data_IF_460351830900
#
_entry.id   IF_460351830900
#
_cell.length_a   1.000
_cell.length_b   1.000
_cell.length_c   1.000
_cell.angle_alpha   90.00
_cell.angle_beta   90.00
_cell.angle_gamma   90.00
#
_symmetry.space_group_name_H-M   'P 1'
#
loop_
_entity.id
_entity.type
_entity.pdbx_description
1 polymer ?
#
# COMPACT_ATOMS: atom_id res chain seq x y z
N UNK A 1 -7.10 30.25 -2.38
CA UNK A 1 -5.81 29.20 -3.10
C UNK A 1 -6.58 28.50 -3.95
N UNK A 2 -6.20 28.47 -5.67
CA UNK A 2 -6.95 28.20 -6.34
C UNK A 2 -6.15 26.22 -6.09
N UNK A 3 -7.11 25.74 -6.23
CA UNK A 3 -6.85 24.62 -6.30
C UNK A 3 -6.69 23.74 -7.78
N UNK A 4 -6.01 24.69 -8.67
CA UNK A 4 -6.08 24.60 -10.20
C UNK A 4 -5.00 23.25 -10.45
N UNK A 5 -5.05 21.95 -10.13
CA UNK A 5 -4.72 20.78 -10.19
C UNK A 5 -5.19 20.03 -11.77
N UNK A 6 -5.32 20.85 -13.14
CA UNK A 6 -5.83 20.19 -14.08
C UNK A 6 -5.09 18.91 -14.48
N UNK A 7 -5.76 17.25 -13.77
CA UNK A 7 -5.57 16.06 -14.34
C UNK A 7 -6.41 15.67 -15.79
N UNK A 8 -6.37 15.20 -16.85
CA UNK A 8 -7.42 14.92 -18.05
C UNK A 8 -8.38 13.70 -17.13
N UNK A 9 -9.37 14.13 -17.37
CA UNK A 9 -10.95 13.55 -16.89
C UNK A 9 -11.17 12.78 -17.80
N UNK A 10 -10.40 11.61 -17.74
CA UNK A 10 -11.65 10.38 -17.80
C UNK A 10 -13.31 11.21 -17.24
N UNK A 11 -14.01 11.12 -18.03
CA UNK A 11 -15.57 11.37 -17.62
C UNK A 11 -15.55 10.43 -16.28
N UNK A 12 -15.35 10.33 -14.85
CA UNK A 12 -15.31 9.63 -13.47
C UNK A 12 -17.20 9.46 -13.83
N UNK A 13 -17.68 7.65 -13.25
CA UNK A 13 -18.54 7.33 -13.59
C UNK A 13 -19.60 8.50 -12.45
N UNK A 14 -20.95 8.80 -12.32
CA UNK A 14 -21.46 9.89 -11.23
C UNK A 14 -21.33 9.11 -9.63
N UNK A 15 -21.11 7.92 -9.96
CA UNK A 15 -21.27 6.84 -8.13
C UNK A 15 -19.89 6.97 -7.79
N UNK A 16 -18.81 7.32 -8.45
CA UNK A 16 -17.51 7.85 -8.16
C UNK A 16 -17.39 8.91 -8.13
N UNK A 17 -17.83 10.02 -8.88
CA UNK A 17 -18.39 11.31 -8.20
C UNK A 17 -18.97 11.59 -7.06
N UNK A 18 -20.02 10.61 -6.62
CA UNK A 18 -20.32 10.94 -5.35
C UNK A 18 -19.93 10.23 -4.33
N UNK A 19 -19.46 8.95 -4.28
CA UNK A 19 -18.17 8.78 -3.40
C UNK A 19 -17.11 9.60 -2.95
N UNK A 20 -16.47 10.40 -4.47
CA UNK A 20 -15.55 11.39 -3.10
C UNK A 20 -16.08 12.70 -3.28
N UNK A 21 -16.84 13.10 -3.26
CA UNK A 21 -17.96 14.29 -2.78
C UNK A 21 -18.34 13.45 -1.16
N UNK A 22 -18.86 12.40 -1.07
CA UNK A 22 -18.90 11.97 0.21
C UNK A 22 -17.43 12.08 0.87
N UNK A 23 -16.60 11.51 0.39
CA UNK A 23 -14.92 11.71 1.10
C UNK A 23 -14.39 13.16 1.26
N UNK A 24 -14.81 13.67 0.39
CA UNK A 24 -14.05 15.29 0.25
C UNK A 24 -14.67 15.99 1.59
N UNK A 25 -16.18 15.90 2.12
CA UNK A 25 -16.63 16.86 2.70
C UNK A 25 -16.32 16.70 4.43
N UNK A 26 -15.59 17.72 5.06
CA UNK A 26 -15.47 17.84 6.43
C UNK A 26 -16.03 17.60 7.28
N UNK A 27 -17.34 18.65 6.80
CA UNK A 27 -18.64 18.89 7.47
C UNK A 27 -19.75 19.21 6.16
N UNK A 28 -21.11 19.41 6.70
CA UNK A 28 -21.94 19.50 5.78
C UNK A 28 -22.77 20.12 4.74
N UNK A 29 -21.26 21.09 4.06
CA UNK A 29 -21.48 21.57 2.83
C UNK A 29 -20.38 20.90 1.80
N UNK A 30 -21.53 20.19 0.94
CA UNK A 30 -21.62 20.76 -0.35
C UNK A 30 -23.36 20.23 -0.95
N UNK A 31 -23.94 21.38 -0.80
CA UNK A 31 -25.23 21.09 -1.18
C UNK A 31 -25.35 21.77 -2.75
N UNK A 32 -24.62 21.34 -3.46
CA UNK A 32 -24.33 21.89 -4.83
C UNK A 32 -25.42 21.27 -5.34
N UNK A 33 -26.39 21.85 -6.17
CA UNK A 33 -27.16 21.08 -7.42
C UNK A 33 -26.82 20.16 -8.15
N UNK A 34 -25.23 19.72 -8.43
CA UNK A 34 -24.46 18.89 -8.67
C UNK A 34 -24.90 17.61 -7.16
N UNK A 35 -24.84 17.87 -6.81
CA UNK A 35 -24.63 16.46 -5.80
C UNK A 35 -26.06 16.10 -5.45
N UNK A 36 -26.98 17.46 -5.23
CA UNK A 36 -28.67 16.29 -5.07
C UNK A 36 -28.87 15.56 -6.34
N UNK A 37 -28.16 16.21 -7.56
CA UNK A 37 -28.56 15.41 -8.87
C UNK A 37 -27.88 13.95 -8.42
N UNK A 38 -26.76 14.03 -8.39
CA UNK A 38 -26.07 12.68 -8.09
C UNK A 38 -26.82 11.87 -7.15
N UNK A 39 -27.06 12.14 -5.73
CA UNK A 39 -27.85 11.59 -5.18
C UNK A 39 -28.97 10.72 -5.92
N UNK A 40 -29.84 11.84 -6.39
CA UNK A 40 -31.57 11.37 -7.13
C UNK A 40 -31.17 10.22 -8.44
N UNK A 41 -30.09 10.30 -9.08
CA UNK A 41 -29.93 9.47 -10.50
C UNK A 41 -28.19 8.49 -10.39
N UNK A 42 -28.18 8.52 -9.23
CA UNK A 42 -27.40 7.00 -8.58
C UNK A 42 -27.22 5.79 -8.73
N UNK A 43 -27.11 4.98 -9.57
CA UNK A 43 -26.93 3.47 -8.92
C UNK A 43 -26.32 3.07 -7.80
N UNK A 44 -27.23 2.80 -7.33
CA UNK A 44 -26.63 1.86 -5.86
C UNK A 44 -25.94 1.15 -5.91
N UNK A 45 -26.15 0.02 -6.47
CA UNK A 45 -25.70 -1.39 -6.34
C UNK A 45 -24.41 -0.95 -6.94
N UNK A 46 -24.00 -0.04 -7.87
CA UNK A 46 -22.58 0.21 -8.49
C UNK A 46 -22.29 1.09 -7.49
N UNK A 47 -22.64 1.76 -6.60
CA UNK A 47 -22.09 2.69 -5.65
C UNK A 47 -21.51 1.95 -4.45
N UNK A 48 -21.91 0.81 -4.14
CA UNK A 48 -21.87 -0.28 -2.74
C UNK A 48 -20.25 -0.96 -3.45
N UNK A 49 -20.50 -1.35 -4.90
CA UNK A 49 -19.25 -2.04 -5.35
C UNK A 49 -18.30 -1.10 -5.37
N UNK A 50 -18.30 0.14 -5.54
CA UNK A 50 -17.08 0.65 -5.72
C UNK A 50 -16.87 1.48 -4.27
N UNK A 51 -17.55 1.54 -3.19
CA UNK A 51 -17.55 2.28 -1.65
C UNK A 51 -16.31 0.77 -1.57
N UNK A 52 -16.78 -0.71 -1.60
CA UNK A 52 -16.25 -1.93 -1.06
C UNK A 52 -15.14 -1.75 -1.63
N UNK A 53 -14.36 -2.00 -2.92
CA UNK A 53 -13.35 -1.67 -3.88
C UNK A 53 -12.49 -1.09 -3.41
N UNK A 54 -12.97 0.19 -3.07
CA UNK A 54 -11.60 1.32 -2.52
C UNK A 54 -11.45 1.29 -0.89
N UNK A 55 -12.59 0.29 -0.58
CA UNK A 55 -12.79 -0.11 0.60
C UNK A 55 -12.92 1.54 2.05
N UNK A 56 -13.34 2.12 1.65
CA UNK A 56 -14.10 3.30 2.03
C UNK A 56 -15.35 3.19 2.79
N UNK A 57 -15.64 2.39 2.69
CA UNK A 57 -17.09 2.00 3.61
C UNK A 57 -17.52 2.60 4.81
N UNK A 58 -15.91 2.08 5.77
CA UNK A 58 -16.02 2.88 7.31
C UNK A 58 -16.37 4.36 7.15
N UNK A 59 -15.43 4.87 6.54
CA UNK A 59 -16.14 6.48 6.60
C UNK A 59 -17.01 6.76 5.87
N UNK A 60 -17.75 6.30 4.65
CA UNK A 60 -18.90 6.07 4.42
C UNK A 60 -19.71 6.33 5.15
N UNK A 61 -20.00 5.32 6.03
CA UNK A 61 -21.09 4.69 7.13
C UNK A 61 -21.12 5.72 8.29
N UNK A 62 -19.96 6.08 8.46
CA UNK A 62 -20.08 7.21 9.39
C UNK A 62 -20.34 8.62 9.20
N UNK A 63 -20.52 9.21 7.86
CA UNK A 63 -20.77 10.36 6.76
C UNK A 63 -22.54 9.67 6.64
N UNK A 64 -22.86 8.55 6.00
CA UNK A 64 -24.37 8.94 6.37
C UNK A 64 -24.90 8.53 7.18
N UNK A 65 -24.36 8.31 8.98
CA UNK A 65 -25.25 8.36 9.81
C UNK A 65 -25.32 9.91 9.99
N UNK A 66 -24.74 11.23 9.74
CA UNK A 66 -24.85 12.20 9.85
C UNK A 66 -25.52 12.95 9.11
N UNK A 67 -25.52 12.30 7.98
CA UNK A 67 -26.02 13.22 6.99
C UNK A 67 -27.98 12.82 7.06
N UNK A 68 -28.23 11.89 7.31
CA UNK A 68 -29.78 11.32 7.32
C UNK A 68 -30.75 11.97 6.16
N UNK A 69 -30.14 11.72 4.77
CA UNK A 69 -30.56 12.07 3.54
C UNK A 69 -31.80 11.38 3.29
N UNK A 70 -33.24 11.35 2.96
CA UNK A 70 -34.36 10.76 2.50
C UNK A 70 -33.97 10.24 1.00
N UNK A 71 -32.62 10.98 0.43
CA UNK A 71 -32.53 10.37 -1.32
C UNK A 71 -31.88 9.11 -0.87
N UNK A 72 -31.32 8.95 0.37
CA UNK A 72 -30.27 7.73 0.54
C UNK A 72 -30.99 6.60 0.56
N UNK A 73 -31.35 5.70 -0.80
CA UNK A 73 -31.94 4.23 0.03
C UNK A 73 -31.72 3.97 1.08
N UNK A 74 -32.64 2.91 2.10
CA UNK A 74 -32.53 2.75 3.42
C UNK A 74 -31.27 1.29 3.24
N UNK A 75 -32.28 0.18 2.46
CA UNK A 75 -30.69 -0.73 1.86
C UNK A 75 -29.39 -0.31 1.80
N UNK A 76 -29.18 0.50 1.31
CA UNK A 76 -27.16 1.21 1.54
C UNK A 76 -26.74 1.55 2.40
N UNK A 77 -27.67 1.76 3.10
CA UNK A 77 -27.14 2.83 4.77
C UNK A 77 -27.05 1.28 5.39
N UNK A 78 -27.91 0.12 5.36
CA UNK A 78 -27.94 -0.86 6.48
C UNK A 78 -26.98 -1.72 5.90
N UNK A 79 -26.44 -1.80 4.60
CA UNK A 79 -25.18 -2.71 4.16
C UNK A 79 -24.04 -1.91 4.51
N UNK A 80 -23.74 -0.63 4.61
CA UNK A 80 -22.65 -0.27 4.79
C UNK A 80 -22.68 -0.09 6.75
N UNK A 81 -23.61 -0.05 7.05
CA UNK A 81 -23.83 -0.40 8.88
C UNK A 81 -22.83 -2.11 8.94
N UNK A 82 -23.72 -3.06 8.23
CA UNK A 82 -23.15 -4.03 8.41
C UNK A 82 -21.79 -4.12 7.79
N UNK A 83 -21.43 -3.64 6.72
CA UNK A 83 -19.76 -3.80 6.55
C UNK A 83 -18.86 -3.19 7.47
N UNK A 84 -19.47 -1.67 8.08
CA UNK A 84 -18.73 -1.05 9.17
C UNK A 84 -18.66 -2.35 10.48
N UNK A 85 -19.31 -2.90 10.99
CA UNK A 85 -19.95 -3.58 12.05
C UNK A 85 -18.71 -4.78 11.82
N UNK A 86 -18.99 -5.78 10.57
CA UNK A 86 -17.48 -6.60 10.27
C UNK A 86 -16.28 -6.29 10.29
N UNK A 87 -16.01 -4.53 9.76
CA UNK A 87 -14.89 -3.93 9.86
C UNK A 87 -14.30 -4.14 11.34
N UNK A 88 -15.10 -3.55 12.15
CA UNK A 88 -15.00 -3.28 13.71
C UNK A 88 -14.38 -4.36 14.66
N UNK A 89 -15.47 -5.87 14.14
CA UNK A 89 -14.92 -7.04 14.68
C UNK A 89 -13.54 -7.03 14.29
N UNK A 90 -13.32 -7.16 12.99
CA UNK A 90 -11.58 -7.68 12.42
C UNK A 90 -10.47 -6.20 13.01
N UNK A 91 -11.04 -5.13 13.71
CA UNK A 91 -10.01 -4.55 13.87
C UNK A 91 -9.97 -4.90 15.37
N UNK A 92 -10.87 -4.80 15.73
CA UNK A 92 -10.48 -5.25 17.51
C UNK A 92 -9.66 -6.33 17.60
N UNK A 93 -10.08 -7.29 16.40
CA UNK A 93 -9.05 -8.82 16.39
C UNK A 93 -7.91 -8.45 16.33
N UNK A 94 -7.62 -7.51 15.34
CA UNK A 94 -5.93 -7.43 14.83
C UNK A 94 -5.24 -6.17 16.15
N UNK A 95 -6.33 -5.45 16.69
CA UNK A 95 -5.27 -4.83 17.79
C UNK A 95 -5.35 -5.45 19.17
N UNK A 96 -6.12 -6.64 19.40
CA UNK A 96 -5.67 -7.53 20.17
C UNK A 96 -4.46 -8.27 19.85
N UNK A 97 -4.37 -8.80 18.82
CA UNK A 97 -3.34 -9.48 18.29
C UNK A 97 -1.92 -8.86 18.31
N UNK A 98 -1.94 -7.38 17.58
CA UNK A 98 -1.13 -6.51 18.01
C UNK A 98 -0.30 -6.43 18.76
N UNK A 99 -1.24 -6.00 19.89
CA UNK A 99 -0.94 -6.09 21.13
C UNK A 99 -0.19 -7.20 22.25
N UNK A 100 -0.75 -8.19 21.91
CA UNK A 100 -0.24 -9.62 21.77
C UNK A 100 1.45 -9.73 21.26
N UNK A 101 1.35 -9.89 19.94
CA UNK A 101 2.75 -9.71 19.53
C UNK A 101 3.85 -8.47 19.74
N UNK A 102 3.12 -7.19 19.97
CA UNK A 102 3.91 -6.09 20.46
C UNK A 102 4.67 -6.24 22.01
N UNK A 103 3.70 -7.31 22.33
CA UNK A 103 4.31 -8.08 24.39
C UNK A 103 5.56 -8.93 23.85
N UNK A 104 5.06 -10.25 23.67
CA UNK A 104 5.75 -11.06 23.12
C UNK A 104 7.49 -10.33 22.40
N UNK A 105 7.68 -9.60 21.65
CA UNK A 105 8.50 -8.92 20.94
C UNK A 105 9.24 -8.13 21.86
N UNK A 106 8.47 -7.81 22.68
CA UNK A 106 9.39 -6.92 24.21
C UNK A 106 10.31 -7.64 24.69
N UNK A 107 9.28 -8.60 25.90
CA UNK A 107 9.79 -9.44 26.49
C UNK A 107 11.14 -10.35 26.15
N UNK A 108 11.40 -10.33 25.08
CA UNK A 108 12.38 -10.98 24.04
C UNK A 108 13.77 -10.38 23.92
N UNK A 109 13.32 -8.74 24.32
CA UNK A 109 14.14 -7.57 23.50
C UNK A 109 14.15 -7.53 22.06
N UNK A 110 13.29 -8.01 21.68
CA UNK A 110 12.98 -8.07 19.68
C UNK A 110 12.67 -6.53 19.75
N UNK A 111 13.54 -5.88 18.68
CA UNK A 111 12.97 -4.43 17.95
C UNK A 111 11.89 -4.77 17.08
N UNK A 112 10.67 -4.03 17.35
CA UNK A 112 9.77 -3.96 16.16
C UNK A 112 9.10 -2.94 15.74
N UNK A 113 8.37 -2.43 14.60
CA UNK A 113 7.83 -1.58 14.16
C UNK A 113 6.68 -1.95 13.78
N UNK A 114 5.67 -2.26 13.92
CA UNK A 114 4.28 -2.05 12.99
C UNK A 114 3.98 -0.81 11.76
N UNK A 115 3.95 -1.44 11.10
CA UNK A 115 4.39 -0.49 9.67
C UNK A 115 2.29 0.15 9.11
N UNK A 116 1.54 -0.81 9.35
CA UNK A 116 -0.06 -0.53 8.80
C UNK A 116 -0.65 -0.94 10.16
N UNK A 117 -1.71 -1.25 9.61
CA UNK A 117 -2.55 -2.24 10.64
C UNK A 117 -3.57 -1.10 11.96
N UNK A 118 -3.79 -1.91 13.05
CA UNK A 118 -4.80 -0.99 14.23
C UNK A 118 -4.01 0.44 14.36
N UNK A 119 -2.34 -0.06 14.68
CA UNK A 119 -2.06 1.62 15.27
C UNK A 119 -1.78 2.82 14.53
N UNK A 120 -2.05 2.35 13.07
CA UNK A 120 -2.35 3.91 11.98
C UNK A 120 -3.35 4.17 12.12
N UNK A 121 -4.60 3.20 12.04
CA UNK A 121 -5.77 3.99 12.11
C UNK A 121 -5.98 4.15 13.35
N UNK A 122 -5.82 4.26 14.25
CA UNK A 122 -5.91 5.28 15.74
C UNK A 122 -5.00 6.22 15.28
N UNK A 123 -3.77 6.46 15.12
CA UNK A 123 -3.26 7.32 15.05
C UNK A 123 -3.75 8.93 13.75
N UNK A 124 -4.45 7.90 13.12
CA UNK A 124 -5.00 9.01 12.16
C UNK A 124 -6.35 9.41 12.01
N UNK A 125 -7.12 8.58 12.35
CA UNK A 125 -8.95 8.68 12.22
C UNK A 125 -9.24 8.87 13.64
N UNK A 126 -8.25 8.22 14.93
CA UNK A 126 -9.09 8.65 16.18
C UNK A 126 -9.54 7.52 16.81
N UNK A 127 -9.96 6.39 15.52
CA UNK A 127 -10.96 5.11 15.98
C UNK A 127 -10.24 4.47 14.89
N UNK A 128 -9.99 2.86 15.75
CA UNK A 128 -9.77 1.80 14.96
C UNK A 128 -10.70 1.41 13.84
N UNK A 129 -11.79 1.64 13.80
CA UNK A 129 -13.15 1.05 13.21
C UNK A 129 -12.83 1.78 12.23
N UNK A 130 -12.50 3.17 11.84
CA UNK A 130 -13.11 3.91 10.57
C UNK A 130 -12.10 3.22 9.56
N UNK A 131 -10.56 2.61 9.91
CA UNK A 131 -9.79 1.85 8.77
C UNK A 131 -10.02 0.97 8.86
N UNK A 132 -9.65 0.20 7.50
CA UNK A 132 -9.90 -1.26 6.80
C UNK A 132 -8.64 -1.93 7.29
N UNK A 133 -8.42 -3.08 7.69
CA UNK A 133 -7.26 -3.74 7.85
C UNK A 133 -7.19 -5.47 7.47
N UNK A 134 -6.54 -6.28 6.60
CA UNK A 134 -6.17 -7.91 6.84
C UNK A 134 -5.62 -8.14 7.30
N UNK A 135 -4.38 -7.92 7.77
CA UNK A 135 -3.25 -7.72 8.08
C UNK A 135 -2.54 -7.26 9.32
N UNK A 136 -1.22 -7.66 9.78
CA UNK A 136 -0.40 -6.87 10.64
C UNK A 136 1.74 -6.91 9.99
N UNK A 137 1.34 -5.98 9.64
CA UNK A 137 3.12 -5.42 9.04
C UNK A 137 3.97 -5.14 9.86
N UNK A 138 5.10 -5.98 10.46
CA UNK A 138 6.24 -5.63 11.44
C UNK A 138 7.61 -5.72 10.36
N UNK A 139 8.12 -4.74 10.97
CA UNK A 139 9.65 -4.37 10.26
C UNK A 139 10.61 -4.85 11.55
N UNK A 140 11.42 -5.09 11.18
CA UNK A 140 12.46 -5.68 12.32
C UNK A 140 13.78 -5.69 11.65
N UNK A 141 14.64 -5.61 12.73
CA UNK A 141 16.13 -5.63 12.07
C UNK A 141 16.74 -6.95 10.85
N UNK A 142 17.13 -6.90 10.23
CA UNK A 142 17.70 -8.01 9.22
C UNK A 142 18.18 -9.42 10.10
N UNK A 143 19.12 -8.45 11.17
CA UNK A 143 20.19 -9.34 12.15
C UNK A 143 18.66 -10.15 13.28
N UNK A 144 17.88 -10.03 13.31
CA UNK A 144 16.75 -10.07 14.32
C UNK A 144 15.93 -11.43 13.97
N UNK A 145 15.90 -11.83 12.45
CA UNK A 145 14.92 -12.05 11.73
C UNK A 145 14.66 -13.35 11.65
N UNK A 146 15.79 -14.04 12.20
CA UNK A 146 15.80 -15.81 12.49
C UNK A 146 14.85 -15.80 13.65
N UNK A 147 15.50 -14.74 15.15
CA UNK A 147 14.50 -14.98 15.81
C UNK A 147 13.34 -14.55 16.46
N UNK A 148 13.00 -13.43 15.35
CA UNK A 148 11.50 -13.26 15.20
C UNK A 148 10.32 -14.31 14.30
N UNK A 149 11.24 -14.75 13.39
CA UNK A 149 10.32 -16.17 12.47
C UNK A 149 10.11 -17.12 13.62
N UNK A 150 11.29 -17.58 14.42
CA UNK A 150 10.75 -18.19 15.49
C UNK A 150 9.98 -18.17 16.73
N UNK A 151 10.01 -16.88 17.17
CA UNK A 151 8.72 -16.37 17.82
C UNK A 151 7.37 -16.75 17.33
N UNK A 152 7.22 -16.25 16.18
CA UNK A 152 6.02 -16.56 15.16
C UNK A 152 5.85 -17.62 15.31
N UNK A 153 6.41 -19.06 14.88
CA UNK A 153 6.68 -20.37 15.01
C UNK A 153 5.70 -20.62 16.51
N UNK A 154 6.53 -20.25 17.34
CA UNK A 154 6.51 -20.52 18.70
C UNK A 154 4.88 -19.80 19.13
N UNK A 155 4.53 -18.88 18.76
CA UNK A 155 3.16 -18.84 18.86
C UNK A 155 2.22 -18.89 18.02
N UNK A 156 2.18 -20.00 17.15
CA UNK A 156 1.35 -20.80 16.50
C UNK A 156 1.39 -20.07 15.52
N UNK A 157 1.98 -19.51 14.32
CA UNK A 157 2.16 -19.16 13.25
C UNK A 157 2.54 -20.06 12.25
N UNK A 158 2.06 -19.85 10.98
CA UNK A 158 2.53 -21.13 9.81
C UNK A 158 3.38 -20.31 8.91
N UNK A 159 4.34 -20.34 8.35
CA UNK A 159 5.24 -19.75 7.66
C UNK A 159 4.50 -20.21 6.20
N UNK A 160 4.26 -18.65 5.21
CA UNK A 160 3.52 -19.04 3.66
C UNK A 160 5.02 -19.76 2.80
N UNK A 161 5.46 -20.48 2.81
CA UNK A 161 7.27 -21.07 2.08
C UNK A 161 6.62 -20.75 0.78
N UNK A 162 6.59 -19.47 0.39
CA UNK A 162 6.69 -19.33 -1.50
C UNK A 162 8.01 -18.88 -2.40
N UNK A 163 9.05 -18.39 -0.73
CA UNK A 163 10.18 -17.97 -1.25
C UNK A 163 11.53 -18.93 -1.78
N UNK A 164 11.43 -19.00 -3.21
CA UNK A 164 12.50 -19.63 -3.55
C UNK A 164 13.76 -18.75 -3.87
N UNK A 165 14.98 -19.34 -3.65
CA UNK A 165 16.20 -18.10 -3.71
C UNK A 165 17.30 -18.94 -4.31
N UNK A 166 18.27 -18.42 -5.12
CA UNK A 166 19.52 -18.84 -5.91
C UNK A 166 20.41 -17.72 -5.03
N UNK A 167 21.72 -18.13 -4.60
CA UNK A 167 22.72 -17.44 -3.95
C UNK A 167 21.91 -16.13 -2.79
N UNK A 168 21.43 -16.61 -2.06
CA UNK A 168 20.45 -15.83 -0.87
C UNK A 168 20.35 -14.68 -1.11
N UNK A 169 19.46 -14.43 -2.24
CA UNK A 169 19.34 -13.52 -2.77
C UNK A 169 17.89 -12.65 -2.60
N UNK A 170 17.31 -13.46 -1.90
CA UNK A 170 15.77 -13.38 -1.39
C UNK A 170 15.81 -12.19 -0.31
N UNK A 171 17.11 -11.38 0.02
CA UNK A 171 17.18 -10.71 1.34
C UNK A 171 17.04 -9.23 0.50
N UNK A 172 17.20 -9.18 -0.67
CA UNK A 172 17.43 -8.08 -1.69
C UNK A 172 15.91 -7.95 -2.31
N UNK A 173 15.38 -8.91 -2.63
CA UNK A 173 14.41 -9.66 -3.93
C UNK A 173 13.45 -9.25 -3.17
N UNK A 174 13.27 -10.25 -2.18
CA UNK A 174 11.91 -10.26 -0.84
C UNK A 174 12.56 -8.52 -0.03
N UNK A 175 11.23 -8.48 0.74
CA UNK A 175 11.46 -7.38 2.05
C UNK A 175 10.46 -7.95 2.57
N UNK A 176 9.77 -8.69 2.69
CA UNK A 176 8.92 -9.80 3.70
C UNK A 176 8.89 -10.86 3.87
N UNK A 177 8.39 -11.86 4.57
CA UNK A 177 7.54 -12.99 4.42
C UNK A 177 6.28 -13.10 5.04
N UNK A 178 5.12 -13.90 5.07
CA UNK A 178 4.17 -13.69 5.65
C UNK A 178 4.25 -15.07 6.23
N UNK A 179 3.15 -15.01 6.96
CA UNK A 179 2.67 -16.13 8.56
C UNK A 179 1.07 -15.80 8.80
N UNK A 180 0.63 -17.15 8.70
CA UNK A 180 -0.68 -17.03 8.68
C UNK A 180 -1.06 -18.22 10.19
N UNK A 181 -1.46 -17.18 11.12
CA UNK A 181 -2.34 -18.60 11.85
C UNK A 181 -3.57 -18.74 12.30
N UNK A 182 -3.29 -20.61 11.93
CA UNK A 182 -4.57 -21.20 11.06
C UNK A 182 -5.88 -21.11 12.18
N UNK A 183 -5.60 -21.17 13.21
CA UNK A 183 -6.58 -20.65 14.32
C UNK A 183 -7.79 -19.60 14.20
N UNK A 184 -6.45 -18.71 14.39
CA UNK A 184 -6.67 -17.22 14.29
C UNK A 184 -7.50 -16.81 12.86
N UNK A 185 -7.23 -17.06 11.85
CA UNK A 185 -7.00 -16.50 10.87
C UNK A 185 -6.43 -15.12 10.79
N UNK A 186 -5.56 -14.98 11.29
CA UNK A 186 -4.64 -13.46 11.40
C UNK A 186 -3.80 -13.67 10.55
N UNK A 187 -3.17 -13.11 9.52
CA UNK A 187 -2.08 -13.08 8.55
C UNK A 187 -1.27 -11.93 9.18
N UNK A 188 0.07 -12.15 9.18
CA UNK A 188 1.48 -11.58 9.89
C UNK A 188 2.35 -11.41 8.75
N UNK A 189 2.84 -9.74 8.15
CA UNK A 189 3.85 -9.96 7.34
C UNK A 189 5.18 -9.64 8.13
N UNK A 190 6.20 -10.15 7.99
CA UNK A 190 7.16 -10.15 8.78
C UNK A 190 8.29 -9.70 7.66
N UNK A 191 8.54 -7.69 7.73
CA UNK A 191 9.25 -7.36 6.70
C UNK A 191 10.77 -7.35 7.28
N UNK A 192 11.78 -6.82 6.62
CA UNK A 192 12.95 -6.46 6.98
C UNK A 192 13.74 -5.32 6.25
N UNK A 193 12.56 -4.84 4.89
CA UNK A 193 12.59 -3.89 4.47
C UNK A 193 11.14 -3.37 4.65
N UNK A 194 11.61 -1.93 4.11
CA UNK A 194 9.65 -1.31 3.77
C UNK A 194 9.56 -1.67 2.51
N UNK A 195 10.78 -1.85 1.19
CA UNK A 195 10.25 -1.51 -0.12
C UNK A 195 10.97 -2.90 -0.48
N UNK A 196 10.92 -3.89 -1.89
CA UNK A 196 11.50 -4.47 -2.50
C UNK A 196 12.73 -3.45 -3.18
N UNK A 197 13.64 -4.33 -3.51
CA UNK A 197 14.72 -3.65 -4.67
C UNK A 197 13.86 -3.05 -5.36
N UNK A 198 14.69 -1.98 -6.77
CA UNK A 198 15.80 -1.30 -6.49
C UNK A 198 15.54 -0.04 -5.39
N UNK A 199 14.48 0.22 -4.39
CA UNK A 199 14.20 1.20 -3.57
C UNK A 199 15.16 1.55 -2.59
N UNK A 200 15.03 2.47 -2.42
CA UNK A 200 16.38 3.25 -1.18
C UNK A 200 14.83 3.40 0.26
N UNK A 201 15.56 3.27 1.35
CA UNK A 201 14.99 3.40 2.43
C UNK A 201 15.76 3.91 3.49
N UNK A 202 15.16 4.14 4.64
CA UNK A 202 16.49 4.38 5.77
C UNK A 202 16.33 3.07 6.56
N UNK A 203 17.88 2.98 6.85
CA UNK A 203 18.01 2.25 7.85
C UNK A 203 17.26 1.81 9.09
N UNK A 204 16.34 0.81 9.54
CA UNK A 204 16.00 0.37 10.78
C UNK A 204 16.74 1.16 12.37
N UNK A 205 18.09 1.36 12.35
CA UNK A 205 18.22 2.21 12.84
C UNK A 205 17.44 3.47 13.04
N UNK A 206 18.01 4.09 12.29
CA UNK A 206 17.07 5.89 12.06
C UNK A 206 15.65 5.65 11.96
N UNK A 207 14.85 4.36 11.77
CA UNK A 207 13.67 4.46 11.93
C UNK A 207 13.26 4.26 13.44
N UNK A 208 13.67 2.95 14.15
CA UNK A 208 13.62 2.97 15.50
C UNK A 208 14.17 4.20 16.21
N UNK A 209 15.23 4.98 16.02
CA UNK A 209 15.37 6.03 16.58
C UNK A 209 14.45 7.29 16.49
N UNK A 210 13.19 7.19 15.74
CA UNK A 210 12.41 8.51 15.24
C UNK A 210 11.15 7.75 15.41
N UNK A 211 11.09 6.68 16.08
CA UNK A 211 9.61 5.80 15.95
C UNK A 211 9.05 6.80 17.10
N UNK A 212 7.38 6.39 17.09
CA UNK A 212 6.22 6.87 17.65
C UNK A 212 6.03 5.79 18.56
N UNK A 213 5.40 5.81 19.81
CA UNK A 213 5.12 4.99 20.74
C UNK A 213 3.37 5.52 20.91
N UNK A 214 2.65 4.28 20.40
CA UNK A 214 0.79 4.43 20.42
C UNK A 214 0.80 4.85 22.04
N UNK A 215 -0.40 5.50 22.32
CA UNK A 215 -1.24 6.07 23.00
C UNK A 215 -2.61 5.12 23.52
N UNK A 216 -2.44 3.94 22.48
CA UNK A 216 -4.00 3.24 22.55
C UNK A 216 -3.81 2.36 23.58
N UNK A 217 -2.91 1.89 23.72
CA UNK A 217 -2.68 0.67 24.94
C UNK A 217 -1.75 0.56 26.03
N UNK A 218 -1.41 0.13 27.05
CA UNK A 218 -0.69 -0.02 28.28
C UNK A 218 0.65 -0.32 28.41
N UNK A 219 0.70 -1.29 26.75
CA UNK A 219 1.98 -1.75 26.79
C UNK A 219 2.90 -1.01 25.21
N UNK A 220 3.89 -0.99 25.28
CA UNK A 220 4.90 0.12 24.38
C UNK A 220 4.50 -0.52 22.52
N UNK A 221 3.08 0.01 21.68
CA UNK A 221 3.54 -0.55 20.50
C UNK A 221 4.24 0.42 19.59
N UNK A 222 5.77 0.58 19.11
CA UNK A 222 6.19 1.53 18.34
C UNK A 222 5.79 1.23 16.93
N UNK A 223 5.85 1.84 16.04
CA UNK A 223 5.36 2.55 14.96
C UNK A 223 6.06 3.65 14.21
N UNK A 224 6.03 3.65 12.75
CA UNK A 224 7.00 4.95 12.35
C UNK A 224 6.51 6.53 12.53
N UNK A 225 7.89 6.99 12.83
CA UNK A 225 7.74 8.63 12.66
C UNK A 225 6.84 9.12 11.79
N UNK A 226 6.12 10.60 11.80
CA UNK A 226 5.52 10.71 11.02
C UNK A 226 5.86 10.98 9.45
N UNK A 227 6.89 11.78 9.08
CA UNK A 227 7.34 11.50 7.83
C UNK A 227 7.69 10.32 7.57
N UNK A 228 8.44 9.67 8.08
CA UNK A 228 8.82 8.12 7.80
C UNK A 228 7.70 7.10 7.48
N UNK A 229 6.87 7.85 8.12
CA UNK A 229 5.38 6.92 7.87
C UNK A 229 4.68 6.90 6.23
N UNK A 230 4.83 8.61 6.03
CA UNK A 230 4.36 9.39 4.96
C UNK A 230 5.07 8.99 3.72
N UNK A 231 6.33 8.64 4.09
CA UNK A 231 6.96 8.05 2.70
C UNK A 231 7.05 6.62 2.65
N UNK A 232 6.53 5.93 3.63
CA UNK A 232 6.26 4.51 3.52
C UNK A 232 4.75 4.88 2.59
N UNK A 233 3.98 4.74 3.46
CA UNK A 233 2.54 5.13 2.88
C UNK A 233 2.39 5.63 1.12
N UNK A 234 3.59 6.41 0.51
CA UNK A 234 3.10 6.93 -0.69
C UNK A 234 4.07 6.05 -1.32
N UNK A 235 5.19 5.30 -1.15
CA UNK A 235 5.53 4.22 -1.62
C UNK A 235 5.13 2.93 -1.43
N UNK A 236 4.27 2.59 -0.98
CA UNK A 236 2.99 1.43 -1.00
C UNK A 236 2.15 1.67 -1.94
N UNK A 237 1.57 3.16 -1.83
CA UNK A 237 0.09 3.53 -2.51
C UNK A 237 0.56 3.36 -3.98
N UNK A 238 1.57 4.38 -4.27
CA UNK A 238 2.06 4.06 -5.46
C UNK A 238 2.75 2.83 -6.61
N UNK A 239 3.09 1.78 -5.63
CA UNK A 239 3.67 0.12 -6.10
C UNK A 239 2.26 -0.29 -6.26
N UNK A 240 1.40 0.03 -5.88
CA UNK A 240 -0.21 -0.60 -6.24
C UNK A 240 -1.26 0.13 -6.87
N UNK A 241 -0.42 1.19 -7.56
CA UNK A 241 -1.15 2.18 -8.11
C UNK A 241 -2.39 2.74 -7.89
N UNK A 242 -2.47 3.20 -6.68
CA UNK A 242 -3.54 3.55 -5.83
C UNK A 242 -4.85 3.37 -6.44
N UNK A 243 -5.14 2.01 -6.80
CA UNK A 243 -6.14 1.36 -6.98
C UNK A 243 -6.91 1.13 -5.50
N UNK A 244 -6.96 1.67 -4.52
CA UNK A 244 -7.76 1.85 -3.42
C UNK A 244 -8.01 3.48 -3.34
N UNK A 245 -8.96 4.05 -2.68
CA UNK A 245 -8.50 5.36 -2.38
C UNK A 245 -8.01 5.50 -0.90
N UNK A 246 -8.81 4.60 -0.19
CA UNK A 246 -8.06 4.61 1.07
C UNK A 246 -6.81 4.72 1.67
N UNK A 247 -5.72 4.51 0.68
CA UNK A 247 -4.75 4.54 0.88
C UNK A 247 -4.52 6.03 0.49
N UNK A 248 -4.97 7.09 -0.56
CA UNK A 248 -4.88 8.73 -0.33
C UNK A 248 -5.67 9.12 0.76
N UNK A 249 -6.38 8.41 1.08
CA UNK A 249 -7.10 9.00 2.47
C UNK A 249 -6.11 8.82 3.69
N UNK A 250 -5.79 8.06 3.77
CA UNK A 250 -4.36 7.86 4.71
C UNK A 250 -3.07 9.16 4.61
N UNK A 251 -3.43 9.64 3.05
CA UNK A 251 -2.19 10.77 3.21
C UNK A 251 -3.08 11.95 3.38
N UNK A 252 -4.29 11.91 3.17
CA UNK A 252 -5.22 13.22 3.31
C UNK A 252 -5.24 13.72 4.60
N UNK A 253 -5.26 12.36 5.60
CA UNK A 253 -5.38 12.56 7.55
C UNK A 253 -3.78 12.75 7.89
N UNK A 254 -2.77 12.47 7.26
CA UNK A 254 -1.50 12.36 7.72
C UNK A 254 -0.75 13.86 7.31
N UNK A 255 -1.31 14.81 6.24
CA UNK A 255 -1.29 16.21 5.36
C UNK A 255 -1.93 17.04 6.63
N UNK A 256 -3.07 16.37 7.17
CA UNK A 256 -4.01 17.62 8.51
C UNK A 256 -3.28 17.21 9.75
N UNK A 257 -2.55 16.41 9.69
CA UNK A 257 -1.64 16.41 10.97
C UNK A 257 -0.23 17.39 11.28
N UNK A 258 0.54 17.67 11.87
CA UNK A 258 1.85 18.49 12.21
C UNK A 258 2.69 17.66 11.72
N UNK A 259 3.31 18.11 10.51
CA UNK A 259 4.18 17.08 10.23
C UNK A 259 5.59 18.29 9.47
N UNK A 260 6.94 17.87 10.00
CA UNK A 260 7.87 18.43 9.80
C UNK A 260 8.36 18.53 7.92
N UNK A 261 7.87 19.38 7.12
CA UNK A 261 8.14 19.68 5.75
C UNK A 261 9.08 19.77 5.29
N UNK A 262 10.22 20.51 5.87
CA UNK A 262 11.30 20.76 5.26
C UNK A 262 12.22 19.61 5.82
N UNK A 263 12.36 18.63 6.77
CA UNK A 263 12.48 17.38 6.68
C UNK A 263 12.33 16.50 6.02
N UNK A 264 10.64 16.35 5.67
CA UNK A 264 10.30 15.15 5.17
C UNK A 264 10.57 15.51 3.14
N UNK A 265 10.48 16.71 2.76
CA UNK A 265 11.31 16.98 1.87
C UNK A 265 12.64 16.53 1.68
N UNK A 266 13.50 16.67 2.73
CA UNK A 266 14.46 16.08 2.28
C UNK A 266 14.86 14.36 2.29
N UNK A 267 13.68 13.97 3.41
CA UNK A 267 13.90 12.58 3.43
C UNK A 267 13.29 11.90 2.13
N UNK A 268 12.34 12.20 1.23
CA UNK A 268 12.06 11.94 0.26
C UNK A 268 12.95 12.24 -0.73
N UNK A 269 13.72 13.59 -1.29
CA UNK A 269 14.62 13.64 -1.99
C UNK A 269 15.89 12.70 -2.11
N UNK A 270 16.13 12.61 -0.40
CA UNK A 270 17.89 11.34 0.05
C UNK A 270 16.96 9.84 -0.44
N UNK A 271 15.86 9.45 -0.82
CA UNK A 271 15.46 8.16 -0.67
C UNK A 271 14.74 8.01 -2.44
N UNK A 272 14.81 9.21 -2.87
CA UNK A 272 14.16 9.40 -4.50
C UNK A 272 12.40 9.32 -4.55
N UNK A 273 11.67 9.45 -3.52
CA UNK A 273 10.79 9.34 -3.56
C UNK A 273 10.11 10.94 -4.07
N UNK A 274 10.72 12.34 -4.07
CA UNK A 274 9.70 13.17 -4.41
C UNK A 274 8.62 13.23 -5.22
N UNK A 275 9.01 12.48 -6.47
CA UNK A 275 8.10 12.70 -7.68
C UNK A 275 6.79 11.60 -7.14
N UNK A 276 6.81 10.72 -6.45
CA UNK A 276 5.48 9.96 -5.95
C UNK A 276 4.79 10.74 -4.86
N UNK A 277 5.68 11.10 -3.65
CA UNK A 277 5.36 12.14 -3.04
C UNK A 277 4.20 13.62 -3.79
N UNK A 278 5.07 13.87 -4.47
CA UNK A 278 4.08 14.88 -5.00
C UNK A 278 2.98 14.48 -6.36
N UNK A 279 2.72 13.08 -6.85
CA UNK A 279 1.89 12.29 -7.33
C UNK A 279 0.87 12.08 -5.97
N UNK A 280 0.79 11.82 -4.87
CA UNK A 280 0.14 11.37 -3.71
C UNK A 280 -0.63 12.82 -3.48
N UNK A 281 -0.19 13.62 -3.40
CA UNK A 281 -0.50 15.28 -2.65
C UNK A 281 -1.28 15.63 -3.93
N UNK A 282 -0.83 15.26 -5.42
CA UNK A 282 -1.92 15.61 -6.72
C UNK A 282 -3.11 15.11 -5.94
N UNK A 283 -2.93 13.56 -6.34
CA UNK A 283 -4.16 12.58 -6.56
C UNK A 283 -5.56 13.12 -4.50
N UNK A 284 -4.61 13.44 -4.05
CA UNK A 284 -5.18 13.62 -2.72
C UNK A 284 -6.21 15.00 -2.85
N UNK A 285 -5.58 15.99 -3.10
CA UNK A 285 -5.78 17.67 -3.09
C UNK A 285 -7.39 17.03 -4.44
N UNK A 286 -6.73 16.57 -5.53
CA UNK A 286 -7.58 16.50 -6.60
C UNK A 286 -9.30 16.00 -6.68
N UNK A 287 -8.94 14.54 -5.73
CA UNK A 287 -10.17 13.27 -5.51
C UNK A 287 -10.58 13.42 -3.73
N UNK A 288 -9.81 13.70 -2.94
CA UNK A 288 -10.60 14.22 -1.89
C UNK A 288 -10.38 15.17 -1.06
N UNK A 289 -10.19 16.17 -2.16
CA UNK A 289 -10.22 17.82 -1.59
C UNK A 289 -9.13 18.42 -0.41
N UNK A 290 -7.63 17.64 -0.40
CA UNK A 290 -6.81 17.47 0.19
C UNK A 290 -6.70 19.25 0.18
N UNK A 291 -6.44 19.89 1.28
CA UNK A 291 -5.59 21.53 1.37
C UNK A 291 -4.39 21.45 0.88
N UNK A 292 -4.06 22.40 -0.39
CA UNK A 292 -2.55 22.13 -0.63
C UNK A 292 -1.80 23.57 -0.34
N UNK A 293 -0.98 23.37 1.02
CA UNK A 293 -0.01 24.31 1.77
C UNK A 293 1.14 24.15 0.64
N UNK A 294 1.69 26.20 1.36
CA UNK A 294 2.99 26.15 0.63
C UNK A 294 3.80 25.94 0.67
N UNK A 295 4.17 24.85 2.13
CA UNK A 295 5.12 23.89 2.17
C UNK A 295 5.21 22.57 1.25
N UNK A 296 4.01 22.10 0.88
CA UNK A 296 4.15 21.34 -0.23
C UNK A 296 4.72 21.44 -1.59
N UNK A 297 4.96 22.87 -2.12
CA UNK A 297 4.97 23.42 -3.54
C UNK A 297 6.11 22.80 -4.11
N UNK A 298 7.38 22.33 -3.32
CA UNK A 298 8.43 21.26 -3.43
C UNK A 298 8.35 20.35 -4.30
N UNK A 299 7.62 19.89 -3.81
CA UNK A 299 6.68 18.29 -4.55
C UNK A 299 5.76 18.06 -5.37
N UNK A 300 5.64 19.44 -6.07
CA UNK A 300 4.69 20.08 -7.10
C UNK A 300 5.19 20.57 -8.46
N UNK A 301 6.88 20.70 -8.13
CA UNK A 301 7.41 21.17 -8.96
C UNK A 301 7.88 20.55 -10.38
N UNK A 302 7.97 19.56 -10.27
CA UNK A 302 8.00 18.33 -11.30
C UNK A 302 7.02 18.07 -11.95
N UNK A 303 6.84 17.79 -13.50
CA UNK A 303 6.14 17.38 -14.33
C UNK A 303 5.91 15.83 -14.05
N UNK A 304 6.70 15.03 -13.48
CA UNK A 304 6.78 13.47 -13.47
C UNK A 304 5.66 13.37 -12.31
N UNK A 305 5.70 14.27 -11.21
CA UNK A 305 4.40 14.00 -10.70
C UNK A 305 2.73 13.96 -10.63
N UNK A 306 2.33 14.80 -11.91
CA UNK A 306 1.68 14.96 -12.60
C UNK A 306 1.19 13.75 -13.48
N UNK A 307 2.48 13.43 -14.68
CA UNK A 307 2.20 12.35 -15.25
C UNK A 307 1.95 11.00 -14.85
N UNK A 308 2.39 11.40 -13.36
CA UNK A 308 2.22 10.16 -13.04
C UNK A 308 0.71 9.85 -12.21
N UNK A 309 0.26 10.71 -11.52
CA UNK A 309 -0.91 11.21 -10.87
C UNK A 309 -2.07 10.51 -12.15
N UNK A 310 -2.29 11.02 -13.45
CA UNK A 310 -2.54 10.93 -14.63
C UNK A 310 -2.55 9.31 -14.35
N UNK A 311 -1.55 8.36 -14.81
CA UNK A 311 -1.70 7.52 -14.86
C UNK A 311 -1.87 6.58 -13.63
N UNK A 312 -2.41 7.12 -12.36
CA UNK A 312 -2.70 6.37 -11.54
C UNK A 312 -4.49 6.11 -11.79
N UNK A 313 -4.85 7.59 -12.73
CA UNK A 313 -6.17 7.22 -12.82
C UNK A 313 -7.20 5.75 -13.24
N UNK A 314 -6.32 5.37 -14.27
CA UNK A 314 -6.48 4.22 -14.71
C UNK A 314 -7.26 2.81 -13.75
N UNK A 315 -6.36 2.98 -12.37
CA UNK A 315 -6.62 2.17 -11.19
C UNK A 315 -7.50 2.73 -10.75
N UNK A 316 -8.28 4.55 -10.73
CA UNK A 316 -9.35 4.80 -9.54
C UNK A 316 -10.71 5.13 -10.49
N UNK A 317 -10.39 4.60 -11.50
CA UNK A 317 -11.45 4.68 -12.77
C UNK A 317 -12.27 3.62 -12.91
N UNK A 318 -11.33 2.41 -12.35
CA UNK A 318 -11.62 1.07 -12.85
C UNK A 318 -11.77 0.11 -11.56
N UNK A 319 -12.11 -1.29 -11.38
CA UNK A 319 -12.46 -1.75 -10.25
C UNK A 319 -11.09 -2.92 -10.78
N UNK A 320 -10.17 -2.46 -10.50
CA UNK A 320 -8.52 -3.46 -10.61
C UNK A 320 -8.21 -3.96 -9.16
N UNK A 321 -8.76 -5.17 -9.29
CA UNK A 321 -7.67 -5.69 -8.07
C UNK A 321 -6.47 -6.62 -8.62
N UNK A 322 -4.99 -5.73 -8.19
CA UNK A 322 -4.09 -6.52 -8.57
C UNK A 322 -3.69 -7.46 -7.45
N UNK A 323 -4.63 -8.00 -6.40
CA UNK A 323 -3.95 -8.53 -5.51
C UNK A 323 -4.99 -10.52 -5.47
N UNK A 324 -5.72 -10.78 -6.62
CA UNK A 324 -6.47 -11.40 -7.13
C UNK A 324 -6.13 -12.07 -8.16
N UNK A 325 -5.62 -13.15 -8.27
CA UNK A 325 -4.89 -14.10 -9.73
C UNK A 325 -6.88 -14.61 -10.34
N UNK A 326 -6.65 -14.21 -11.48
CA UNK A 326 -6.06 -14.02 -12.55
C UNK A 326 -6.02 -12.90 -12.85
N UNK A 327 -4.55 -11.98 -12.99
CA UNK A 327 -4.93 -10.41 -13.43
C UNK A 327 -5.09 -10.62 -15.05
N UNK A 328 -5.99 -9.64 -15.48
CA UNK A 328 -5.97 -9.78 -16.98
C UNK A 328 -5.00 -8.75 -17.62
N UNK A 329 -4.38 -9.92 -18.81
CA UNK A 329 -3.09 -9.19 -19.73
C UNK A 329 -2.85 -7.96 -19.95
N UNK A 330 -4.04 -6.84 -20.13
CA UNK A 330 -3.90 -5.65 -20.29
C UNK A 330 -3.30 -5.25 -18.91
N UNK A 331 -3.83 -5.35 -17.66
CA UNK A 331 -3.91 -4.72 -16.77
C UNK A 331 -2.86 -4.75 -16.11
N UNK A 332 -2.30 -6.13 -16.48
CA UNK A 332 -0.87 -6.70 -15.91
C UNK A 332 0.26 -5.78 -16.75
N UNK A 333 0.53 -5.68 -18.10
CA UNK A 333 0.91 -5.05 -18.77
C UNK A 333 1.14 -3.82 -18.62
N UNK A 334 0.03 -3.05 -18.12
CA UNK A 334 -0.26 -1.29 -17.73
C UNK A 334 0.51 -1.56 -16.54
N UNK A 335 0.26 -2.41 -15.61
CA UNK A 335 1.13 -2.06 -14.18
C UNK A 335 2.36 -2.14 -14.29
N UNK A 336 3.15 -3.25 -15.00
CA UNK A 336 4.57 -3.17 -15.74
C UNK A 336 4.84 -2.35 -16.02
N UNK A 337 3.96 -1.76 -16.69
CA UNK A 337 4.45 -0.74 -17.18
C UNK A 337 4.91 0.90 -16.34
N UNK A 338 3.60 0.76 -15.48
CA UNK A 338 3.33 1.95 -14.34
C UNK A 338 4.83 1.35 -13.24
N UNK A 339 4.73 0.29 -13.02
CA UNK A 339 5.72 0.48 -11.89
C UNK A 339 7.18 0.86 -12.48
N UNK A 340 7.52 0.51 -13.78
CA UNK A 340 8.85 1.27 -13.87
C UNK A 340 8.64 2.52 -14.53
N UNK A 341 7.44 3.55 -14.68
CA UNK A 341 7.53 4.76 -14.55
C UNK A 341 7.82 5.49 -13.16
N UNK A 342 7.39 4.69 -12.61
CA UNK A 342 7.53 5.23 -11.05
C UNK A 342 9.05 5.05 -10.61
N UNK A 343 9.74 4.18 -11.33
CA UNK A 343 11.46 4.07 -10.98
C UNK A 343 11.85 5.52 -11.30
N UNK A 344 13.35 6.33 -10.88
CA UNK A 344 13.84 7.32 -11.16
C UNK A 344 15.36 6.33 -11.95
N UNK A 345 15.27 7.56 -12.76
CA UNK A 345 16.99 6.69 -13.45
C UNK A 345 17.76 5.60 -13.04
N UNK A 346 18.18 6.63 -11.81
CA UNK A 346 19.33 5.71 -11.35
C UNK A 346 18.71 4.27 -10.80
N UNK A 347 17.25 3.97 -10.62
CA UNK A 347 16.22 2.87 -10.48
C UNK A 347 16.08 2.09 -11.33
N UNK A 348 16.00 2.81 -12.42
CA UNK A 348 15.84 1.88 -13.45
C UNK A 348 17.03 1.62 -13.58
N UNK A 349 18.23 2.01 -13.98
CA UNK A 349 19.18 1.57 -14.11
C UNK A 349 20.01 0.02 -12.95
N UNK A 350 19.37 0.29 -12.08
CA UNK A 350 19.87 -0.52 -10.83
C UNK A 350 18.58 -1.70 -11.48
N UNK A 351 17.54 -1.54 -11.39
CA UNK A 351 16.38 -2.70 -11.96
C UNK A 351 16.70 -3.43 -13.36
N UNK A 352 17.39 -2.64 -14.54
CA UNK A 352 17.95 -3.43 -15.21
C UNK A 352 18.88 -4.54 -15.06
N UNK A 353 19.87 -3.97 -13.74
CA UNK A 353 20.78 -4.72 -13.78
C UNK A 353 20.74 -5.58 -12.61
N UNK A 354 19.45 -5.62 -12.51
CA UNK A 354 18.86 -6.83 -11.62
C UNK A 354 18.51 -7.85 -12.51
N UNK A 355 18.74 -7.78 -13.47
CA UNK A 355 18.30 -8.96 -14.53
C UNK A 355 19.42 -9.72 -15.28
N UNK A 356 20.93 -9.06 -14.45
CA UNK A 356 21.83 -10.19 -14.62
C UNK A 356 22.05 -11.14 -13.55
N UNK A 357 21.36 -11.14 -11.90
CA UNK A 357 21.59 -12.27 -11.40
C UNK A 357 20.84 -12.87 -11.26
N UNK A 358 21.22 -14.19 -11.09
CA UNK A 358 20.77 -15.38 -11.55
C UNK A 358 19.16 -15.58 -10.13
N UNK A 359 18.43 -16.30 -11.48
CA UNK A 359 16.77 -15.96 -10.85
C UNK A 359 16.48 -18.06 -10.27
N UNK A 360 15.52 -18.69 -9.48
CA UNK A 360 15.35 -19.53 -9.58
C UNK A 360 14.97 -20.18 -10.97
N UNK A 361 14.16 -20.34 -11.40
CA UNK A 361 14.08 -20.37 -13.13
C UNK A 361 15.45 -20.40 -13.89
N UNK A 362 16.49 -20.15 -13.60
CA UNK A 362 17.64 -20.73 -14.09
C UNK A 362 18.66 -21.85 -13.68
N UNK A 363 18.33 -22.16 -12.44
CA UNK A 363 18.63 -23.10 -11.65
C UNK A 363 17.80 -24.52 -12.32
N UNK A 364 16.36 -24.17 -12.35
CA UNK A 364 15.66 -25.12 -13.06
C UNK A 364 16.07 -25.59 -14.72
N UNK A 365 16.45 -24.60 -15.02
CA UNK A 365 16.54 -24.50 -16.64
C UNK A 365 18.02 -25.78 -16.60
N UNK A 366 18.69 -25.35 -15.51
CA UNK A 366 19.84 -26.15 -15.88
C UNK A 366 20.96 -26.35 -14.73
N UNK A 367 20.52 -27.17 -13.82
CA UNK A 367 20.62 -27.37 -12.04
C UNK A 367 22.22 -27.87 -12.26
N UNK A 368 23.02 -26.86 -11.60
CA UNK A 368 24.42 -27.05 -11.42
C UNK A 368 24.48 -27.26 -10.03
N UNK A 369 25.75 -27.69 -9.35
CA UNK A 369 26.45 -27.93 -7.82
C UNK A 369 26.62 -26.29 -7.26
N UNK A 370 25.85 -26.59 -5.77
CA UNK A 370 26.39 -24.71 -5.54
C UNK A 370 28.03 -24.23 -5.59
N UNK A 371 28.74 -25.23 -5.53
CA UNK A 371 29.62 -24.48 -6.11
C UNK A 371 30.37 -23.53 -7.38
N UNK A 372 29.50 -23.91 -8.36
CA UNK A 372 29.47 -23.78 -10.10
C UNK A 372 28.06 -22.53 -9.67
N UNK A 373 27.35 -22.26 -9.00
CA UNK A 373 26.16 -21.17 -9.38
C UNK A 373 26.77 -19.70 -9.60
N UNK A 374 27.92 -19.63 -9.60
CA UNK A 374 28.40 -18.31 -10.06
C UNK A 374 28.60 -18.32 -11.86
N UNK A 375 28.57 -19.84 -11.94
CA UNK A 375 28.60 -19.48 -13.44
C UNK A 375 27.38 -19.05 -14.14
N UNK A 376 26.01 -19.09 -13.58
CA UNK A 376 24.80 -18.71 -13.73
C UNK A 376 24.86 -17.13 -14.28
N UNK A 377 26.10 -16.45 -13.72
CA UNK A 377 25.94 -15.02 -14.56
C UNK A 377 26.31 -15.15 -15.35
N UNK A 378 27.34 -15.81 -16.23
CA UNK A 378 27.50 -15.69 -17.80
C UNK A 378 26.85 -16.48 -18.76
N UNK A 379 25.91 -17.84 -17.99
CA UNK A 379 25.04 -18.41 -18.27
C UNK A 379 23.64 -17.66 -18.75
N UNK A 380 23.30 -16.85 -17.53
CA UNK A 380 22.30 -16.28 -18.14
C UNK A 380 21.13 -16.18 -18.70
N UNK A 381 21.77 -15.18 -20.40
CA UNK A 381 21.71 -14.88 -21.44
C UNK A 381 20.76 -16.23 -22.00
N UNK A 382 21.71 -17.23 -22.33
CA UNK A 382 21.74 -18.22 -22.95
C UNK A 382 20.13 -19.03 -22.16
N UNK A 383 20.26 -18.98 -21.16
CA UNK A 383 19.19 -19.24 -20.08
C UNK A 383 18.24 -19.12 -20.57
N UNK A 384 17.99 -17.71 -20.18
CA UNK A 384 16.70 -16.78 -20.72
C UNK A 384 16.48 -16.97 -22.53
N UNK A 385 17.29 -16.97 -23.43
CA UNK A 385 16.34 -17.69 -24.66
C UNK A 385 16.21 -18.78 -24.72
N UNK A 386 16.96 -19.74 -24.12
CA UNK A 386 16.55 -21.57 -23.72
C UNK A 386 14.83 -21.35 -23.39
N UNK A 387 14.52 -20.92 -22.27
CA UNK A 387 13.21 -20.96 -22.14
C UNK A 387 11.91 -20.36 -22.43
N UNK A 388 12.75 -19.08 -23.81
CA UNK A 388 11.58 -19.26 -24.70
C UNK A 388 11.55 -18.89 -25.44
N UNK A 389 12.43 -20.19 -26.30
CA UNK A 389 12.66 -20.76 -26.94
C UNK A 389 11.51 -22.34 -27.10
N UNK A 390 11.70 -22.91 -25.30
CA UNK A 390 10.71 -23.86 -24.99
C UNK A 390 9.40 -23.58 -24.87
N UNK A 391 9.11 -22.40 -24.30
CA UNK A 391 7.68 -21.95 -24.17
C UNK A 391 7.31 -21.97 -25.37
N UNK A 392 8.13 -21.35 -26.41
CA UNK A 392 6.79 -21.43 -27.58
C UNK A 392 6.60 -22.48 -28.54
N UNK A 393 7.46 -23.28 -28.60
CA UNK A 393 7.65 -24.79 -28.88
C UNK A 393 6.40 -25.67 -28.30
N UNK A 394 6.03 -25.34 -27.24
CA UNK A 394 4.82 -26.14 -26.36
C UNK A 394 3.49 -25.20 -27.11
N UNK A 395 3.52 -23.90 -27.60
CA UNK A 395 2.24 -23.32 -28.21
C UNK A 395 2.09 -23.24 -29.61
N UNK A 396 3.09 -23.89 -30.30
CA UNK A 396 2.59 -24.77 -31.51
C UNK A 396 2.20 -26.47 -31.49
N UNK A 397 1.88 -26.65 -30.39
CA UNK A 397 1.59 -27.86 -29.82
C UNK A 397 0.39 -28.19 -29.56
N UNK A 398 -0.86 -27.55 -29.64
CA UNK A 398 -2.10 -27.19 -29.48
C UNK A 398 -2.73 -27.17 -30.56
#
# INVERSE_FOLDING_TARGET
>A
MNNNVTLHNEELSDELRLMLAFLSSDDEADQSFDYQELLRNADWDRFIELVRHHRVFPTINRKLQHLKSAEIPVFVTQMFQRDYYRNTLQMLTLSGEMEQLAKEFSERGLRSLFLKGPVIAADLYGDVSLRTSCDLDLLIPLKELDQAEALLVFLGYEKDEYIVSVLNDWKWRHHHTTFVHPEKGIKVELHWRLNPAPSKEPSFNDLWSRKRKSALISRPIYYLGREDLFMFLVSHGARHGWSRLRWLLDIKQLVNQKLDWPKLNRLLSKHNYSHIGGQAILLAARLLSSPLRDEMKPLLAGRKAYWLAEDAMFYINRLVNLHSPPIPEEIRSYHERYLFAILTIPQKIQFIASFLFPYPEDVETLPLPKKLHFLYFPLRPFLWVWRKTKKKSTTYKM
#
